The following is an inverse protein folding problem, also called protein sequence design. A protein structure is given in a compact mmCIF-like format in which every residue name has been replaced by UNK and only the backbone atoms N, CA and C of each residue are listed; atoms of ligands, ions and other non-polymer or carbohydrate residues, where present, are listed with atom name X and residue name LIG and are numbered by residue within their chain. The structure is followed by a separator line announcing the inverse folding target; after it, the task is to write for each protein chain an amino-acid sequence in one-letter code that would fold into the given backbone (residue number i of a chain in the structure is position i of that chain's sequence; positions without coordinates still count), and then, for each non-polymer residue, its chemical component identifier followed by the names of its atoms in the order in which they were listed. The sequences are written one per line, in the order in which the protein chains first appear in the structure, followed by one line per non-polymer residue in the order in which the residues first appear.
data_IF_922194299927
#
_entry.id   IF_922194299927
#
_cell.length_a   1.000
_cell.length_b   1.000
_cell.length_c   1.000
_cell.angle_alpha   90.00
_cell.angle_beta   90.00
_cell.angle_gamma   90.00
#
_symmetry.space_group_name_H-M   'P 1'
#
loop_
_entity.id
_entity.type
_entity.pdbx_description
1 polymer ?
#
# COMPACT_ATOMS: atom_id res chain seq x y z
N UNK A 1 -3.52 7.47 9.34
CA UNK A 1 -3.21 7.49 7.99
C UNK A 1 -2.92 6.12 7.31
N UNK A 2 -2.99 5.30 6.47
CA UNK A 2 -2.78 4.13 5.68
C UNK A 2 -1.42 4.75 4.83
N UNK A 3 -1.08 3.46 4.57
CA UNK A 3 0.67 3.37 3.83
C UNK A 3 0.32 1.97 3.39
N UNK A 4 0.14 1.68 2.18
CA UNK A 4 0.35 0.75 0.76
C UNK A 4 1.98 0.80 0.71
N UNK A 5 2.65 -0.41 1.08
CA UNK A 5 3.92 -0.17 0.46
C UNK A 5 4.07 -1.90 -0.39
N UNK A 6 4.73 -1.83 -1.48
CA UNK A 6 4.57 -2.52 -2.50
C UNK A 6 6.32 -3.20 -2.79
N UNK A 7 6.56 -4.24 -2.68
CA UNK A 7 8.11 -4.50 -3.16
C UNK A 7 8.25 -5.14 -4.27
N UNK A 8 8.94 -4.42 -4.97
CA UNK A 8 9.71 -5.02 -6.21
C UNK A 8 10.66 -5.48 -6.17
N UNK A 9 11.49 -6.29 -7.39
CA UNK A 9 12.63 -6.78 -6.93
C UNK A 9 13.65 -6.07 -6.61
N UNK A 10 13.76 -4.74 -7.18
CA UNK A 10 14.89 -3.65 -6.98
C UNK A 10 14.22 -2.25 -6.41
N UNK A 11 12.98 -2.61 -6.04
CA UNK A 11 12.45 -0.96 -5.45
C UNK A 11 11.22 -1.44 -4.32
N UNK A 12 11.02 -0.75 -3.29
CA UNK A 12 9.82 -0.42 -2.09
C UNK A 12 9.46 0.25 -2.71
N UNK A 13 8.43 0.73 -2.68
CA UNK A 13 7.45 1.77 -3.70
C UNK A 13 6.17 2.01 -1.55
N UNK A 14 6.11 3.27 -1.95
CA UNK A 14 5.10 3.33 -0.31
C UNK A 14 4.33 4.63 -0.99
N UNK A 15 2.62 4.20 -0.83
CA UNK A 15 1.83 5.48 -1.03
C UNK A 15 1.11 5.64 0.63
N UNK A 16 0.73 6.77 0.64
CA UNK A 16 0.27 7.24 1.96
C UNK A 16 -1.51 7.62 0.92
N UNK A 17 -2.19 7.23 2.07
CA UNK A 17 -3.91 7.36 2.01
C UNK A 17 -4.24 7.85 3.39
N UNK A 18 -5.06 8.73 3.21
CA UNK A 18 -6.28 9.00 4.16
C UNK A 18 -7.51 8.52 4.58
N UNK A 19 -7.78 7.87 3.60
CA UNK A 19 -8.85 6.33 3.35
C UNK A 19 -8.42 5.11 3.63
N UNK A 20 -8.96 4.85 4.75
CA UNK A 20 -8.80 3.00 4.43
C UNK A 20 -9.10 2.83 3.32
N UNK A 21 -10.52 3.11 2.66
CA UNK A 21 -11.22 2.23 1.85
C UNK A 21 -10.33 2.82 0.37
N UNK A 22 -9.44 3.51 -0.17
CA UNK A 22 -8.86 3.83 -0.81
C UNK A 22 -7.61 3.25 -0.79
N UNK A 23 -6.98 2.79 0.25
CA UNK A 23 -5.47 2.02 0.30
C UNK A 23 -5.97 0.49 0.32
N UNK A 24 -6.98 0.01 0.20
CA UNK A 24 -7.48 -1.28 0.15
C UNK A 24 -8.00 -1.25 -1.42
N UNK A 25 -8.29 -0.16 -1.99
CA UNK A 25 -8.46 -0.52 -3.13
C UNK A 25 -7.36 -0.61 -4.57
N UNK A 26 -6.16 0.69 -3.85
CA UNK A 26 -5.03 0.11 -3.96
C UNK A 26 -4.41 -1.34 -4.06
N UNK A 27 -4.55 -1.64 -2.67
CA UNK A 27 -3.80 -3.25 -2.45
C UNK A 27 -3.86 -4.01 -3.36
N UNK A 28 -5.82 -3.85 -3.46
CA UNK A 28 -6.43 -4.97 -4.49
C UNK A 28 -5.78 -4.80 -5.90
N UNK A 29 -5.89 -3.87 -6.61
CA UNK A 29 -4.67 -3.61 -7.57
C UNK A 29 -3.63 -4.03 -8.15
N UNK A 30 -2.85 -4.87 -6.21
CA UNK A 30 -1.21 -4.78 -6.64
C UNK A 30 -1.20 -6.24 -7.25
N UNK A 31 -0.86 -7.01 -8.07
CA UNK A 31 -0.17 -8.15 -8.76
C UNK A 31 1.18 -8.40 -8.26
N UNK A 32 1.72 -8.48 -6.66
CA UNK A 32 2.80 -8.83 -6.17
C UNK A 32 2.71 -9.00 -4.84
N UNK A 33 3.97 -8.62 -4.18
CA UNK A 33 3.96 -8.52 -2.60
C UNK A 33 3.80 -7.46 -1.75
N UNK A 34 2.44 -6.47 -1.67
CA UNK A 34 2.56 -5.78 -1.13
C UNK A 34 1.79 -5.53 0.54
N UNK A 35 1.83 -4.86 1.24
CA UNK A 35 1.39 -4.50 2.95
C UNK A 35 0.69 -3.66 3.18
N UNK A 36 -0.73 -3.57 3.79
CA UNK A 36 -0.92 -2.49 3.66
C UNK A 36 -1.05 -2.06 5.41
N UNK A 37 -0.58 -0.93 5.82
CA UNK A 37 -0.08 -0.57 7.14
C UNK A 37 -1.06 0.75 7.48
N UNK A 38 -1.04 0.55 8.82
CA UNK A 38 -2.24 1.55 9.83
C UNK A 38 -1.32 2.17 10.29
N UNK A 39 -0.44 3.48 10.86
CA UNK A 39 0.18 4.78 10.82
C UNK A 39 -0.25 5.56 12.07
N UNK A 40 -0.48 5.57 13.18
CA UNK A 40 -1.25 6.52 14.04
C UNK A 40 -0.69 7.58 14.58
#
# INVERSE_FOLDING_TARGET
MWVVTIFEKNTVRMFEFVSKTEANNMLASVKGSAILSFTK
#
